data_IF_070148481404
#
_entry.id   IF_070148481404
#
_cell.length_a   1.000
_cell.length_b   1.000
_cell.length_c   1.000
_cell.angle_alpha   90.00
_cell.angle_beta   90.00
_cell.angle_gamma   90.00
#
_symmetry.space_group_name_H-M   'P 1'
#
loop_
_entity.id
_entity.type
_entity.pdbx_description
1 polymer ?
#
# COMPACT_ATOMS: atom_id res chain seq x y z
N UNK A 1 55.53 10.13 14.05
CA UNK A 1 54.65 9.03 13.71
C UNK A 1 53.37 9.37 14.31
N UNK A 2 52.15 10.33 13.89
CA UNK A 2 50.87 10.26 14.26
C UNK A 2 49.95 10.72 13.21
N UNK A 3 50.04 10.60 12.13
CA UNK A 3 49.22 11.13 10.90
C UNK A 3 48.69 9.74 10.11
N UNK A 4 47.96 8.44 10.38
CA UNK A 4 47.66 7.72 10.14
C UNK A 4 45.96 7.41 10.60
N UNK A 5 45.62 8.13 12.05
CA UNK A 5 45.01 7.88 12.13
C UNK A 5 43.36 8.76 12.31
N UNK A 6 43.59 9.98 11.73
CA UNK A 6 42.54 10.69 11.24
C UNK A 6 41.82 10.37 10.03
N UNK A 7 42.55 9.69 9.02
CA UNK A 7 41.83 9.53 8.01
C UNK A 7 40.90 7.81 7.49
N UNK A 8 41.13 6.97 8.55
CA UNK A 8 40.01 6.95 9.26
C UNK A 8 39.04 6.80 9.77
N UNK A 9 38.86 7.77 10.63
CA UNK A 9 37.55 8.53 11.24
C UNK A 9 36.59 9.47 10.18
N UNK A 10 37.33 9.22 9.28
CA UNK A 10 36.16 10.06 7.87
C UNK A 10 35.95 9.13 6.82
N UNK A 11 36.46 7.82 7.09
CA UNK A 11 35.65 6.49 6.81
C UNK A 11 34.19 5.82 7.43
N UNK A 12 34.44 6.15 8.41
CA UNK A 12 33.32 5.94 9.56
C UNK A 12 31.56 6.04 9.29
N UNK A 13 32.05 7.75 8.46
CA UNK A 13 30.24 8.62 8.10
C UNK A 13 30.34 7.96 6.68
N UNK A 14 30.13 6.88 6.15
CA UNK A 14 29.81 6.00 5.39
C UNK A 14 28.81 5.72 5.96
N UNK A 15 27.45 6.53 5.33
CA UNK A 15 25.98 5.94 5.04
C UNK A 15 25.14 5.47 5.99
N UNK A 16 24.76 6.46 6.59
CA UNK A 16 23.32 7.16 6.98
C UNK A 16 22.81 7.26 5.06
N UNK A 17 22.71 6.05 3.91
CA UNK A 17 21.76 6.69 3.20
C UNK A 17 20.41 6.55 3.23
N UNK A 18 20.26 7.89 3.85
CA UNK A 18 18.66 8.24 4.29
C UNK A 18 18.19 8.21 2.60
N UNK A 19 17.38 7.30 2.32
CA UNK A 19 16.59 7.53 1.04
C UNK A 19 16.20 8.72 1.16
N UNK A 20 16.29 9.45 -0.10
CA UNK A 20 16.35 11.12 -0.11
C UNK A 20 14.62 10.46 -0.80
N UNK A 21 13.97 11.55 0.55
CA UNK A 21 12.50 11.63 -0.04
C UNK A 21 12.18 13.08 -0.29
N UNK A 22 10.98 13.15 -1.12
CA UNK A 22 10.40 14.41 -1.46
C UNK A 22 8.71 14.38 -0.88
N UNK A 23 7.88 15.32 -0.80
CA UNK A 23 7.15 15.02 -0.45
C UNK A 23 5.83 15.59 -2.34
N UNK A 24 4.91 14.17 -1.83
CA UNK A 24 3.82 14.42 -2.80
C UNK A 24 3.21 15.56 -2.45
N UNK A 25 2.71 16.23 -3.47
CA UNK A 25 1.52 17.20 -3.43
C UNK A 25 0.45 17.44 -2.30
N UNK A 26 0.30 16.00 -1.84
CA UNK A 26 -0.58 15.82 -0.91
C UNK A 26 0.29 15.49 0.66
N UNK A 27 1.45 16.23 0.43
CA UNK A 27 2.58 16.29 1.79
C UNK A 27 2.97 15.17 2.44
N UNK A 28 2.62 13.79 1.04
CA UNK A 28 2.90 12.73 2.21
C UNK A 28 4.50 12.68 1.57
N UNK A 29 5.11 11.64 2.58
CA UNK A 29 6.90 11.54 2.20
C UNK A 29 6.88 10.49 1.68
N UNK A 30 7.36 10.97 0.53
CA UNK A 30 7.57 9.55 -0.39
C UNK A 30 9.10 9.61 -0.78
N UNK A 31 9.98 8.17 -1.42
CA UNK A 31 11.50 8.32 -1.80
C UNK A 31 10.83 9.71 -3.41
N UNK A 32 12.41 9.90 -3.36
CA UNK A 32 12.81 10.85 -4.23
C UNK A 32 13.13 10.26 -5.98
N UNK A 33 13.43 9.04 -5.83
CA UNK A 33 14.30 8.47 -7.02
C UNK A 33 13.30 6.69 -7.06
N UNK A 34 12.54 6.77 -6.51
CA UNK A 34 11.61 5.32 -6.77
C UNK A 34 11.43 4.88 -8.32
N UNK A 35 11.67 3.61 -8.25
CA UNK A 35 11.07 3.45 -10.06
C UNK A 35 10.20 2.09 -9.90
N UNK A 36 8.97 2.95 -10.04
CA UNK A 36 7.78 2.37 -10.12
C UNK A 36 7.99 0.97 -11.33
N UNK A 37 7.82 0.05 -11.04
CA UNK A 37 7.91 -1.24 -12.43
C UNK A 37 6.61 -1.40 -12.88
N UNK A 38 5.39 -1.04 -11.88
CA UNK A 38 4.29 -1.29 -12.53
C UNK A 38 3.81 0.04 -12.89
N UNK A 39 4.23 1.32 -12.40
CA UNK A 39 3.69 2.71 -13.12
C UNK A 39 3.12 2.58 -14.85
N UNK A 40 4.60 2.37 -15.38
CA UNK A 40 4.19 2.68 -17.32
C UNK A 40 3.35 1.30 -17.33
N UNK A 41 3.34 0.21 -16.90
CA UNK A 41 2.36 -0.72 -17.35
C UNK A 41 0.62 -0.39 -16.59
N UNK A 42 0.61 0.52 -15.68
CA UNK A 42 -0.96 0.69 -15.56
C UNK A 42 -1.28 1.95 -16.45
N UNK A 43 -0.22 2.54 -16.85
CA UNK A 43 -0.67 3.70 -17.99
C UNK A 43 -0.84 3.11 -19.24
N UNK A 44 -0.40 2.31 -19.70
CA UNK A 44 -0.86 1.68 -20.91
C UNK A 44 -1.99 0.75 -20.61
N UNK A 45 -1.88 0.11 -19.49
CA UNK A 45 -3.32 -0.98 -19.89
C UNK A 45 -4.25 -0.22 -18.89
N UNK A 46 -4.71 1.04 -18.70
CA UNK A 46 -6.04 1.39 -18.29
C UNK A 46 -7.35 1.91 -18.94
N UNK A 47 -6.92 1.50 -20.42
CA UNK A 47 -8.42 1.62 -20.81
C UNK A 47 -8.77 -0.15 -20.62
N UNK A 48 -7.61 -0.96 -20.81
CA UNK A 48 -7.99 -2.70 -20.79
C UNK A 48 -8.51 -2.91 -18.82
N UNK A 49 -8.00 -2.12 -18.07
CA UNK A 49 -7.95 -2.16 -16.88
C UNK A 49 -9.81 -1.84 -16.51
N UNK A 50 -10.34 -0.95 -17.03
CA UNK A 50 -11.28 -0.13 -17.08
C UNK A 50 -12.50 -1.15 -17.29
N UNK A 51 -11.98 -1.24 -18.52
CA UNK A 51 -13.02 -2.92 -19.31
C UNK A 51 -13.21 -4.17 -18.67
N UNK A 52 -12.21 -4.72 -17.50
CA UNK A 52 -12.11 -5.88 -17.09
C UNK A 52 -13.19 -6.03 -15.79
N UNK A 53 -13.73 -4.60 -15.54
CA UNK A 53 -14.90 -4.48 -14.34
C UNK A 53 -14.49 -5.52 -12.83
N UNK A 54 -13.05 -5.89 -12.98
CA UNK A 54 -13.44 -7.10 -11.27
C UNK A 54 -12.24 -5.86 -10.94
N UNK A 55 -11.62 -4.60 -11.23
CA UNK A 55 -12.04 -4.06 -9.82
C UNK A 55 -12.82 -2.66 -10.02
N UNK A 56 -13.84 -2.36 -8.94
CA UNK A 56 -14.78 -1.30 -8.77
C UNK A 56 -13.90 -0.43 -7.71
N UNK A 57 -14.00 0.98 -8.83
CA UNK A 57 -13.25 2.20 -7.81
C UNK A 57 -14.32 2.88 -7.47
N UNK A 58 -15.51 2.13 -6.77
CA UNK A 58 -16.66 2.78 -5.84
C UNK A 58 -16.74 1.73 -5.20
N UNK A 59 -15.80 0.94 -4.65
CA UNK A 59 -15.86 -0.21 -3.67
C UNK A 59 -14.23 -0.10 -2.90
N UNK A 60 -14.32 -0.63 -1.97
CA UNK A 60 -13.52 -0.82 -0.89
C UNK A 60 -13.34 -2.49 -1.08
N UNK A 61 -12.05 -3.36 -1.09
CA UNK A 61 -11.70 -4.11 -0.72
C UNK A 61 -11.65 -4.68 0.76
N UNK A 62 -12.08 -5.38 2.04
CA UNK A 62 -11.60 -5.14 3.05
C UNK A 62 -11.06 -6.94 3.69
N UNK A 63 -10.32 -6.91 4.37
CA UNK A 63 -9.81 -7.63 5.39
C UNK A 63 -10.16 -7.90 6.78
N UNK A 64 -11.12 -8.20 7.25
CA UNK A 64 -11.06 -8.33 9.14
C UNK A 64 -10.20 -9.22 9.78
N UNK A 65 -9.66 -8.53 10.70
CA UNK A 65 -8.67 -9.56 11.79
C UNK A 65 -8.77 -8.99 13.08
N UNK A 66 -8.06 -9.70 13.73
CA UNK A 66 -7.57 -9.39 15.35
C UNK A 66 -5.97 -8.99 15.22
N UNK A 67 -6.50 -7.83 15.93
CA UNK A 67 -5.02 -6.88 16.26
C UNK A 67 -5.09 -7.17 18.18
N UNK A 68 -3.57 -7.48 18.43
CA UNK A 68 -3.61 -7.50 19.59
C UNK A 68 -3.06 -6.48 20.41
N UNK A 69 -2.86 -5.65 21.53
CA UNK A 69 -2.40 -5.04 21.82
C UNK A 69 -2.72 -4.94 23.13
N UNK A 70 -1.33 -4.04 23.91
CA UNK A 70 -1.57 -4.02 25.56
C UNK A 70 -1.86 -3.85 25.84
N UNK A 71 -3.02 -3.52 25.38
CA UNK A 71 -4.71 -2.77 26.47
C UNK A 71 -5.78 -3.53 26.22
N UNK A 72 -5.23 -4.80 25.34
CA UNK A 72 -6.89 -5.88 25.25
C UNK A 72 -7.02 -5.95 23.20
N UNK A 73 -7.72 -7.03 22.98
CA UNK A 73 -7.91 -7.42 21.33
C UNK A 73 -8.33 -5.98 20.91
N UNK A 74 -8.48 -5.82 19.39
CA UNK A 74 -9.00 -5.31 18.77
C UNK A 74 -9.72 -5.77 18.01
N UNK A 75 -10.90 -5.20 17.21
CA UNK A 75 -10.82 -5.22 15.79
C UNK A 75 -10.17 -4.41 14.72
N UNK A 76 -8.85 -5.43 14.31
CA UNK A 76 -8.49 -4.32 12.93
C UNK A 76 -9.49 -4.71 11.51
N UNK A 77 -8.82 -3.93 10.66
CA UNK A 77 -9.61 -3.65 9.48
C UNK A 77 -8.15 -3.10 8.75
N UNK A 78 -7.81 -4.15 7.58
CA UNK A 78 -7.06 -3.97 6.65
C UNK A 78 -7.89 -4.08 4.90
N UNK A 79 -7.89 -2.17 4.19
CA UNK A 79 -8.30 -2.48 3.12
C UNK A 79 -7.32 -1.55 1.65
N UNK A 80 -8.34 -2.35 0.52
CA UNK A 80 -7.27 -1.28 -0.69
C UNK A 80 -8.78 -0.80 -1.37
N UNK A 81 -8.04 0.41 -1.77
CA UNK A 81 -9.03 1.24 -2.48
C UNK A 81 -8.42 1.54 -3.69
N UNK A 82 -8.87 1.29 -5.31
CA UNK A 82 -8.01 1.29 -6.65
C UNK A 82 -8.95 2.58 -7.55
N UNK A 83 -8.03 2.85 -8.52
CA UNK A 83 -8.62 3.71 -9.33
C UNK A 83 -7.93 3.28 -10.67
N UNK A 84 -8.74 3.72 -11.24
CA UNK A 84 -9.33 3.14 -13.47
C UNK A 84 -7.86 3.76 -13.72
N UNK A 85 -6.82 4.30 -13.13
CA UNK A 85 -5.10 4.52 -13.70
C UNK A 85 -4.47 4.25 -12.90
N UNK A 86 -4.52 2.94 -12.41
CA UNK A 86 -3.69 1.83 -12.00
C UNK A 86 -3.41 1.98 -10.66
N UNK A 87 -3.53 3.69 -10.10
CA UNK A 87 -3.23 3.96 -9.02
C UNK A 87 -4.16 3.19 -7.71
N UNK A 88 -3.35 2.91 -6.57
CA UNK A 88 -4.27 2.52 -5.66
C UNK A 88 -3.56 2.94 -3.88
N UNK A 89 -4.54 2.62 -2.89
CA UNK A 89 -4.22 2.79 -1.63
C UNK A 89 -4.28 2.07 -0.32
N UNK A 90 -3.30 1.24 0.05
CA UNK A 90 -3.72 0.34 1.03
C UNK A 90 -3.42 1.19 2.99
N UNK A 91 -4.41 0.15 3.41
CA UNK A 91 -4.41 0.86 4.83
C UNK A 91 -4.94 -0.17 6.02
N UNK A 92 -4.48 -0.25 7.29
CA UNK A 92 -4.63 -1.10 8.28
C UNK A 92 -5.00 -0.13 9.56
N UNK A 93 -6.18 -0.21 10.15
CA UNK A 93 -6.13 0.21 10.89
C UNK A 93 -6.88 -0.17 12.14
N UNK A 94 -6.81 -0.35 13.41
CA UNK A 94 -8.09 -0.96 14.07
C UNK A 94 -8.79 0.04 14.81
N UNK A 95 -10.20 -0.30 14.72
CA UNK A 95 -11.06 0.42 15.24
C UNK A 95 -11.56 -0.38 16.51
N UNK A 96 -11.59 0.52 17.92
CA UNK A 96 -12.67 -0.32 19.17
C UNK A 96 -14.06 0.18 18.43
N UNK A 97 -14.45 -1.16 19.11
CA UNK A 97 -16.58 -0.92 18.89
C UNK A 97 -16.92 -0.72 17.57
N UNK A 98 -16.77 -0.67 16.28
CA UNK A 98 -17.32 0.14 15.26
C UNK A 98 -16.82 -0.39 13.68
N UNK A 99 -16.91 -0.49 13.13
CA UNK A 99 -16.36 -0.97 11.50
C UNK A 99 -15.84 0.44 10.48
N UNK A 100 -14.74 0.80 10.29
CA UNK A 100 -14.51 1.43 9.38
C UNK A 100 -15.52 2.22 8.65
N UNK A 101 -15.27 3.83 8.34
CA UNK A 101 -15.92 4.24 7.95
C UNK A 101 -15.22 5.32 6.68
N UNK A 102 -15.96 6.05 5.85
CA UNK A 102 -15.29 6.98 5.15
C UNK A 102 -14.54 7.78 5.52
N UNK A 103 -14.45 8.69 6.21
CA UNK A 103 -13.69 9.22 7.02
C UNK A 103 -12.38 8.84 7.62
N UNK A 104 -12.18 7.62 7.76
CA UNK A 104 -11.06 7.10 8.93
C UNK A 104 -10.25 6.12 7.71
N UNK A 105 -10.68 6.35 6.08
CA UNK A 105 -9.70 6.58 5.33
C UNK A 105 -8.83 7.44 4.82
N UNK A 106 -9.71 8.72 5.19
CA UNK A 106 -9.10 10.08 4.81
C UNK A 106 -8.56 10.83 5.61
N UNK A 107 -8.45 10.88 6.82
CA UNK A 107 -8.30 12.01 7.77
C UNK A 107 -6.59 11.82 8.67
N UNK A 108 -6.20 10.93 8.40
CA UNK A 108 -5.27 10.25 8.91
C UNK A 108 -4.15 10.55 7.77
N UNK A 109 -3.61 11.72 8.02
CA UNK A 109 -2.10 12.11 7.33
C UNK A 109 -0.93 10.83 7.81
N UNK A 110 -0.45 10.21 7.14
CA UNK A 110 0.95 9.43 7.07
C UNK A 110 1.06 7.87 7.16
N UNK A 111 -0.31 7.32 7.31
CA UNK A 111 -0.38 5.74 7.58
C UNK A 111 -1.02 5.45 6.34
N UNK A 112 -1.06 5.90 5.03
CA UNK A 112 -1.95 5.13 4.46
C UNK A 112 -0.41 4.80 3.26
N UNK A 113 -0.42 3.75 2.61
CA UNK A 113 0.73 2.55 1.61
C UNK A 113 -0.23 2.85 0.73
N UNK A 114 1.03 3.21 -0.28
CA UNK A 114 0.36 3.53 -1.90
C UNK A 114 1.28 3.18 -2.44
N UNK A 115 0.43 2.90 -3.95
CA UNK A 115 1.35 2.19 -5.00
C UNK A 115 0.34 2.13 -6.01
N UNK A 116 1.00 1.04 -7.15
CA UNK A 116 0.57 1.01 -8.58
C UNK A 116 0.01 -0.66 -8.71
N UNK A 117 -1.11 -0.70 -9.44
CA UNK A 117 -2.14 -2.38 -9.53
C UNK A 117 -1.90 -2.51 -11.16
N UNK A 118 -1.59 -3.64 -11.48
CA UNK A 118 -2.25 -3.70 -12.50
C UNK A 118 -2.83 -5.31 -12.78
N UNK A 119 -4.22 -5.66 -13.43
CA UNK A 119 -4.70 -6.64 -13.75
C UNK A 119 -4.42 -7.36 -15.17
N UNK A 120 -4.21 -8.61 -15.15
CA UNK A 120 -4.31 -9.54 -16.19
C UNK A 120 -4.95 -11.01 -15.82
N UNK A 121 -6.12 -10.89 -16.82
CA UNK A 121 -7.16 -12.06 -16.52
C UNK A 121 -7.66 -11.94 -15.08
N UNK A 122 -7.40 -13.05 -14.23
CA UNK A 122 -8.02 -12.93 -12.81
C UNK A 122 -7.03 -13.02 -12.33
N UNK A 123 -5.91 -12.47 -12.38
CA UNK A 123 -4.61 -12.08 -11.81
C UNK A 123 -4.32 -10.81 -11.23
N UNK A 124 -4.24 -10.32 -10.31
CA UNK A 124 -3.91 -9.03 -9.79
C UNK A 124 -2.62 -8.75 -9.23
N UNK A 125 -1.71 -8.31 -9.60
CA UNK A 125 -0.35 -7.13 -9.26
C UNK A 125 -0.35 -5.99 -8.26
N UNK A 126 0.33 -5.88 -7.34
CA UNK A 126 0.83 -4.74 -6.62
C UNK A 126 2.24 -4.44 -6.54
N UNK A 127 2.30 -3.14 -6.57
CA UNK A 127 3.68 -2.73 -6.07
C UNK A 127 3.08 -1.51 -5.15
N UNK A 128 3.70 -1.40 -4.07
CA UNK A 128 3.50 -0.95 -2.56
C UNK A 128 4.49 -0.36 -2.19
N UNK A 129 4.14 1.10 -1.60
CA UNK A 129 5.38 1.88 -0.48
C UNK A 129 4.74 1.71 0.45
N UNK A 130 6.10 1.61 1.51
CA UNK A 130 5.61 1.73 2.64
C UNK A 130 6.37 2.60 3.46
N UNK A 131 5.34 3.48 4.21
CA UNK A 131 6.31 3.92 5.44
C UNK A 131 7.69 4.15 6.07
N UNK A 132 7.93 2.40 5.90
CA UNK A 132 9.28 2.26 6.49
C UNK A 132 10.90 2.16 5.35
N UNK A 133 10.16 2.93 3.97
CA UNK A 133 10.76 2.80 2.94
C UNK A 133 11.05 1.29 2.34
N UNK A 134 10.19 0.39 2.43
CA UNK A 134 10.30 -0.55 1.83
C UNK A 134 9.18 -1.05 1.08
N UNK A 135 9.38 -1.63 -0.20
CA UNK A 135 8.66 -1.94 -1.51
C UNK A 135 7.98 -3.33 -1.12
N UNK A 136 6.63 -3.18 -0.83
CA UNK A 136 6.40 -4.79 -1.07
C UNK A 136 5.38 -5.10 -2.46
N UNK A 137 5.82 -5.95 -2.90
CA UNK A 137 5.62 -6.22 -4.31
C UNK A 137 4.58 -7.82 -4.06
N UNK A 138 3.16 -7.85 -4.23
CA UNK A 138 2.17 -8.91 -4.37
C UNK A 138 1.48 -9.60 -5.44
N UNK A 139 1.44 -10.63 -5.93
CA UNK A 139 0.56 -10.74 -6.76
C UNK A 139 -0.76 -11.89 -6.18
N UNK A 140 -1.80 -12.07 -6.77
CA UNK A 140 -3.35 -12.06 -6.50
C UNK A 140 -4.40 -12.67 -7.48
N UNK A 141 -5.32 -13.70 -6.91
CA UNK A 141 -6.29 -13.53 -7.43
C UNK A 141 -7.27 -12.60 -7.73
N UNK A 142 -8.53 -12.09 -8.30
CA UNK A 142 -9.34 -11.48 -8.31
C UNK A 142 -10.40 -11.47 -8.83
N UNK A 143 -11.77 -11.03 -8.19
CA UNK A 143 -12.69 -11.75 -8.77
C UNK A 143 -14.21 -10.66 -8.10
N UNK A 144 -15.16 -10.65 -9.23
CA UNK A 144 -16.35 -9.55 -8.26
C UNK A 144 -15.91 -9.33 -6.92
N UNK A 145 -15.90 -10.53 -6.27
CA UNK A 145 -16.21 -10.46 -4.73
C UNK A 145 -15.12 -9.84 -4.02
N UNK A 146 -14.03 -10.76 -4.31
CA UNK A 146 -12.80 -10.50 -3.73
C UNK A 146 -11.64 -10.23 -4.22
N UNK A 147 -10.62 -9.82 -3.23
CA UNK A 147 -9.14 -10.43 -3.79
C UNK A 147 -8.52 -10.91 -3.06
N UNK A 148 -7.65 -12.08 -3.51
CA UNK A 148 -7.02 -13.15 -2.87
C UNK A 148 -5.60 -12.79 -3.01
N UNK A 149 -4.49 -12.56 -1.76
CA UNK A 149 -2.88 -12.53 -1.79
C UNK A 149 -2.46 -13.41 -1.05
N UNK A 150 -1.28 -14.38 -1.89
CA UNK A 150 -0.83 -15.52 -1.53
C UNK A 150 0.74 -14.66 -0.79
N UNK A 151 0.46 -14.88 0.79
CA UNK A 151 1.55 -13.94 1.11
C UNK A 151 2.85 -15.17 1.80
N UNK A 152 3.53 -15.38 1.66
CA UNK A 152 4.55 -16.50 2.51
C UNK A 152 5.44 -15.62 4.14
N UNK A 153 5.02 -15.68 5.13
CA UNK A 153 5.21 -15.27 6.17
C UNK A 153 5.81 -16.87 7.20
N UNK A 154 7.09 -16.74 7.33
CA UNK A 154 7.82 -17.69 7.80
C UNK A 154 7.41 -19.31 7.75
N UNK A 155 7.61 -19.38 6.15
CA UNK A 155 7.58 -20.54 5.32
C UNK A 155 6.27 -21.19 5.24
N UNK A 156 5.08 -20.17 6.01
CA UNK A 156 3.96 -20.85 5.48
C UNK A 156 3.27 -19.81 4.24
N UNK A 157 2.23 -20.42 3.75
CA UNK A 157 1.35 -19.41 2.77
C UNK A 157 -0.59 -19.23 3.23
N UNK A 158 -0.10 -17.83 4.00
CA UNK A 158 -1.27 -17.49 4.31
C UNK A 158 -1.95 -16.91 3.03
N UNK A 159 -3.26 -17.27 3.21
CA UNK A 159 -3.66 -16.82 2.30
C UNK A 159 -4.44 -15.32 3.01
N UNK A 160 -4.65 -14.18 1.99
CA UNK A 160 -5.17 -12.96 2.66
C UNK A 160 -6.39 -12.85 1.58
N UNK A 161 -7.35 -12.65 1.98
CA UNK A 161 -8.48 -12.49 1.43
C UNK A 161 -9.32 -11.18 2.05
N UNK A 162 -9.59 -10.40 1.17
CA UNK A 162 -10.15 -8.88 0.89
C UNK A 162 -11.51 -8.89 0.54
N UNK A 163 -12.34 -8.73 1.12
CA UNK A 163 -13.41 -9.02 0.56
C UNK A 163 -14.66 -7.28 -0.39
N UNK A 164 -14.73 -7.72 -1.53
CA UNK A 164 -15.50 -6.52 -1.79
C UNK A 164 -16.54 -5.81 -0.51
N UNK A 165 -16.58 -4.81 -0.75
CA UNK A 165 -17.41 -3.99 -0.04
C UNK A 165 -18.03 -2.66 -0.63
N UNK A 166 -19.26 -2.39 -1.00
CA UNK A 166 -19.78 -1.04 -1.33
C UNK A 166 -18.81 0.34 -0.64
N UNK A 167 -18.50 0.84 -1.48
CA UNK A 167 -17.63 2.10 -0.82
C UNK A 167 -18.68 3.29 -0.11
N UNK A 168 -18.60 3.33 1.36
CA UNK A 168 -19.15 4.66 1.93
C UNK A 168 -19.15 5.89 1.60
N UNK A 169 -20.09 6.92 1.25
CA UNK A 169 -20.36 7.91 1.26
C UNK A 169 -18.99 8.80 1.77
N UNK A 170 -18.11 9.16 0.68
CA UNK A 170 -17.16 10.19 1.59
C UNK A 170 -15.50 9.36 1.54
N UNK A 171 -15.64 8.12 1.66
CA UNK A 171 -14.65 7.55 2.05
C UNK A 171 -13.45 7.77 1.22
N UNK A 172 -11.73 7.22 1.66
CA UNK A 172 -10.46 8.07 0.74
C UNK A 172 -10.49 8.83 -0.95
N UNK A 173 -11.45 9.92 -1.03
CA UNK A 173 -11.59 10.65 -2.04
C UNK A 173 -10.75 10.79 -2.62
N UNK A 174 -9.53 10.86 -1.91
CA UNK A 174 -7.88 11.78 -2.53
C UNK A 174 -7.47 10.26 -3.44
N UNK A 175 -7.50 10.49 -4.65
CA UNK A 175 -6.72 9.70 -5.64
C UNK A 175 -4.95 10.13 -5.37
N UNK A 176 -4.20 8.93 -5.16
CA UNK A 176 -2.82 8.93 -4.68
C UNK A 176 -2.51 10.15 -5.87
N UNK A 177 -1.35 10.94 -5.41
CA UNK A 177 -1.08 12.34 -6.70
C UNK A 177 0.09 12.47 -6.76
N UNK A 178 1.02 11.23 -6.70
CA UNK A 178 2.32 11.29 -6.57
C UNK A 178 3.58 10.93 -8.20
#
# INVERSE_FOLDING_TARGET
MKLISLFLVCLFLVGCVGVATKNAPSGVPIPSDWRWTLRKKAQQNTAQMMQSRLVDPNALYVNKHIQHFPTGDRVGFTFFRFWPDGHFLYRNIAIKDREPTAIDGDQWRGLCQIGYYVISGDRIKIEMYRWDNVMIRAEGLITFECITFDIRSMGRKIEMKFVRKPFPPGAMQRIPDW
#
